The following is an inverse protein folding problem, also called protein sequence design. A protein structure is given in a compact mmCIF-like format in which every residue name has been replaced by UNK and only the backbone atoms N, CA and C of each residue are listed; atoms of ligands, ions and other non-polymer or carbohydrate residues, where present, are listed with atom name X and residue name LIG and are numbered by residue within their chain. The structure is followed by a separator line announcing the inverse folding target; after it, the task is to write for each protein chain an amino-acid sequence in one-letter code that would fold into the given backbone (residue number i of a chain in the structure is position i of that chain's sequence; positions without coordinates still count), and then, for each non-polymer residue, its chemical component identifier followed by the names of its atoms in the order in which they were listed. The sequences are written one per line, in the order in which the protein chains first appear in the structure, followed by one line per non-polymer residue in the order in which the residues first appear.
data_IF_088060630929
#
_entry.id   IF_088060630929
#
_cell.length_a   1.000
_cell.length_b   1.000
_cell.length_c   1.000
_cell.angle_alpha   90.00
_cell.angle_beta   90.00
_cell.angle_gamma   90.00
#
_symmetry.space_group_name_H-M   'P 1'
#
loop_
_entity.id
_entity.type
_entity.pdbx_description
1 polymer ?
#
# COMPACT_ATOMS: atom_id res chain seq x y z
N UNK A 1 30.65 -8.52 -7.99
CA UNK A 1 29.88 -7.61 -7.35
C UNK A 1 29.23 -6.57 -8.31
N UNK A 2 28.25 -6.74 -9.01
CA UNK A 2 27.84 -5.66 -10.18
C UNK A 2 27.06 -4.41 -9.13
N UNK A 3 27.25 -3.64 -9.28
CA UNK A 3 26.40 -2.31 -8.16
C UNK A 3 25.59 -2.12 -9.32
N UNK A 4 24.25 -1.74 -8.80
CA UNK A 4 23.06 -1.87 -9.67
C UNK A 4 22.78 -0.33 -9.33
N UNK A 5 23.42 0.39 -10.97
CA UNK A 5 23.27 1.61 -10.94
C UNK A 5 21.56 2.21 -10.52
N UNK A 6 21.46 2.94 -10.16
CA UNK A 6 20.06 3.21 -10.02
C UNK A 6 20.25 4.26 -11.41
N UNK A 7 19.58 3.62 -12.66
CA UNK A 7 19.03 4.43 -13.79
C UNK A 7 17.70 5.24 -13.53
N UNK A 8 17.52 5.91 -14.40
CA UNK A 8 16.33 6.87 -14.46
C UNK A 8 14.81 6.42 -14.40
N UNK A 9 15.28 5.17 -15.07
CA UNK A 9 13.75 3.89 -15.17
C UNK A 9 13.99 3.68 -14.25
N UNK A 10 14.53 3.33 -13.15
CA UNK A 10 14.35 2.57 -11.90
C UNK A 10 13.84 3.19 -10.89
N UNK A 11 13.86 4.48 -10.72
CA UNK A 11 13.70 5.57 -10.56
C UNK A 11 12.03 6.09 -10.40
N UNK A 12 11.99 6.02 -11.93
CA UNK A 12 10.94 6.53 -12.28
C UNK A 12 9.42 4.93 -11.78
N UNK A 13 10.38 3.92 -12.07
CA UNK A 13 9.37 2.70 -11.87
C UNK A 13 8.75 2.77 -10.19
N UNK A 14 10.09 3.48 -9.35
CA UNK A 14 9.62 3.15 -7.91
C UNK A 14 8.73 4.54 -7.70
N UNK A 15 8.65 5.24 -8.40
CA UNK A 15 7.96 6.75 -8.33
C UNK A 15 6.22 5.88 -8.43
N UNK A 16 6.21 5.60 -9.63
CA UNK A 16 5.24 4.56 -10.42
C UNK A 16 4.39 3.41 -9.30
N UNK A 17 5.59 3.13 -8.65
CA UNK A 17 4.68 1.80 -7.70
C UNK A 17 4.06 2.45 -6.21
N UNK A 18 4.88 3.75 -6.00
CA UNK A 18 4.52 4.52 -5.04
C UNK A 18 3.09 5.36 -5.13
N UNK A 19 3.14 5.93 -6.46
CA UNK A 19 1.76 6.44 -6.64
C UNK A 19 0.66 5.60 -6.61
N UNK A 20 0.84 3.99 -7.46
CA UNK A 20 -0.31 3.17 -7.71
C UNK A 20 -0.84 2.78 -6.38
N UNK A 21 0.24 2.68 -5.32
CA UNK A 21 -0.33 1.49 -4.21
C UNK A 21 -0.64 3.23 -2.88
N UNK A 22 -0.67 4.24 -3.10
CA UNK A 22 -1.08 5.12 -2.67
C UNK A 22 -2.20 5.71 -3.04
N UNK A 23 -2.26 5.41 -4.60
CA UNK A 23 -3.88 5.74 -4.94
C UNK A 23 -5.57 4.35 -4.49
N UNK A 24 -4.77 3.49 -3.52
CA UNK A 24 -5.55 2.14 -3.08
C UNK A 24 -6.55 3.10 -1.97
N UNK A 25 -5.88 3.42 -1.19
CA UNK A 25 -6.68 4.19 0.29
C UNK A 25 -6.85 5.77 -0.36
N UNK A 26 -6.73 5.98 -1.05
CA UNK A 26 -7.14 7.56 -1.72
C UNK A 26 -9.16 7.57 -2.26
N UNK A 27 -8.94 5.86 -2.38
CA UNK A 27 -10.48 5.55 -2.32
C UNK A 27 -11.58 5.88 -1.40
N UNK A 28 -10.69 5.05 -0.18
CA UNK A 28 -11.18 5.76 1.44
C UNK A 28 -11.78 6.75 1.93
N UNK A 29 -11.18 7.91 1.21
CA UNK A 29 -11.10 9.04 1.58
C UNK A 29 -12.71 9.56 0.65
N UNK A 30 -13.41 8.68 -0.08
CA UNK A 30 -14.51 8.86 -0.28
C UNK A 30 -15.95 8.29 -0.18
N UNK A 31 -15.45 7.48 0.65
CA UNK A 31 -16.58 6.22 1.19
C UNK A 31 -17.21 6.31 2.35
N UNK A 32 -17.14 7.77 3.17
CA UNK A 32 -17.21 8.35 4.40
C UNK A 32 -16.33 7.43 5.57
N UNK A 33 -16.06 8.56 6.44
CA UNK A 33 -15.51 8.45 7.65
C UNK A 33 -16.40 7.52 8.71
N UNK A 34 -15.44 6.20 9.65
CA UNK A 34 -16.19 5.98 10.72
C UNK A 34 -17.10 6.60 11.91
N UNK A 35 -17.85 6.95 11.48
CA UNK A 35 -19.09 7.77 12.48
C UNK A 35 -19.19 7.00 13.44
N UNK A 36 -20.35 7.72 14.29
CA UNK A 36 -20.93 7.55 15.62
C UNK A 36 -20.90 5.87 15.78
N UNK A 37 -21.55 5.48 15.10
CA UNK A 37 -21.53 4.44 14.42
C UNK A 37 -20.15 3.05 15.24
N UNK A 38 -19.31 3.26 14.79
CA UNK A 38 -17.67 2.64 14.69
C UNK A 38 -17.47 3.20 16.07
N UNK A 39 -17.25 4.47 17.19
CA UNK A 39 -17.52 4.79 17.84
C UNK A 39 -17.98 4.02 19.01
N UNK A 40 -19.50 3.68 18.77
CA UNK A 40 -20.45 2.96 19.78
C UNK A 40 -19.93 1.25 19.72
N UNK A 41 -19.44 1.01 19.17
CA UNK A 41 -19.07 -0.58 18.84
C UNK A 41 -18.19 -0.29 20.20
N UNK A 42 -18.90 -2.18 20.94
CA UNK A 42 -17.69 -2.57 21.86
C UNK A 42 -16.50 -3.35 21.32
N UNK A 43 -15.47 -2.74 21.55
CA UNK A 43 -14.15 -2.93 20.59
C UNK A 43 -13.28 -3.94 21.80
N UNK A 44 -12.54 -4.52 21.53
CA UNK A 44 -12.00 -5.68 22.35
C UNK A 44 -10.79 -4.70 22.99
N UNK A 45 -10.04 -5.28 24.12
CA UNK A 45 -9.20 -4.32 24.63
C UNK A 45 -7.58 -3.95 23.82
N UNK A 46 -7.43 -5.03 22.86
CA UNK A 46 -6.10 -5.46 22.21
C UNK A 46 -6.54 -4.37 20.97
N UNK A 47 -7.69 -3.51 20.59
CA UNK A 47 -7.84 -2.77 19.45
C UNK A 47 -7.08 -1.83 19.54
N UNK A 48 -6.31 -1.12 18.80
CA UNK A 48 -5.33 -0.28 18.70
C UNK A 48 -6.05 1.09 18.76
N UNK A 49 -5.18 2.02 19.20
CA UNK A 49 -5.97 3.63 19.01
C UNK A 49 -5.92 4.06 17.66
N UNK A 50 -7.14 4.42 17.24
CA UNK A 50 -7.87 5.20 15.97
C UNK A 50 -6.40 6.05 15.07
N UNK A 51 -5.54 6.81 15.93
CA UNK A 51 -4.52 7.86 15.20
C UNK A 51 -3.64 6.96 14.92
N UNK A 52 -3.40 5.35 15.43
CA UNK A 52 -1.96 4.37 15.27
C UNK A 52 -2.32 4.20 13.59
N UNK A 53 -3.56 3.74 13.42
CA UNK A 53 -3.78 3.19 11.77
C UNK A 53 -2.92 3.87 10.54
N UNK A 54 -2.97 5.18 10.74
CA UNK A 54 -2.29 6.32 9.89
C UNK A 54 -0.52 5.81 10.00
N UNK A 55 -0.06 6.24 10.56
CA UNK A 55 1.38 5.97 10.19
C UNK A 55 1.69 4.06 9.66
N UNK A 56 1.02 3.10 10.50
CA UNK A 56 1.32 1.86 10.26
C UNK A 56 0.65 1.93 8.80
N UNK A 57 -0.46 2.01 8.11
CA UNK A 57 -0.64 2.09 6.58
C UNK A 57 0.28 2.56 6.14
N UNK A 58 0.73 3.87 6.18
CA UNK A 58 1.86 4.83 5.41
C UNK A 58 3.03 3.72 5.53
N UNK A 59 3.53 3.22 6.48
CA UNK A 59 4.26 2.48 6.31
C UNK A 59 4.11 1.10 5.53
N UNK A 60 2.90 0.61 5.87
CA UNK A 60 2.48 -0.45 4.89
C UNK A 60 2.85 -0.63 3.18
N UNK A 61 2.26 0.69 3.17
CA UNK A 61 2.12 1.04 1.90
C UNK A 61 2.94 1.77 1.06
N UNK A 62 4.39 1.67 1.34
CA UNK A 62 5.61 2.28 1.47
C UNK A 62 6.37 0.99 0.88
N UNK A 63 6.38 -0.12 1.91
CA UNK A 63 7.21 -1.01 1.74
C UNK A 63 6.45 -1.98 1.08
N UNK A 64 4.88 -1.66 0.49
CA UNK A 64 4.54 -2.66 -0.50
C UNK A 64 4.64 -2.02 -1.96
N UNK A 65 5.17 -0.93 -1.70
CA UNK A 65 5.86 -0.28 -3.54
C UNK A 65 7.16 -0.36 -3.46
N UNK A 66 7.64 -0.16 -2.47
CA UNK A 66 9.12 -0.48 -2.56
C UNK A 66 9.15 -2.11 -2.92
N UNK A 67 8.56 -2.97 -1.97
CA UNK A 67 8.57 -4.47 -2.58
C UNK A 67 8.32 -4.91 -4.10
N UNK A 68 7.37 -4.08 -4.45
CA UNK A 68 7.01 -4.41 -5.91
C UNK A 68 7.74 -3.99 -7.01
N UNK A 69 8.99 -2.71 -6.57
CA UNK A 69 9.73 -2.14 -7.45
C UNK A 69 11.19 -2.88 -7.12
N UNK A 70 11.41 -3.85 -6.03
CA UNK A 70 12.52 -4.84 -6.13
C UNK A 70 12.24 -6.06 -7.12
N UNK A 71 10.87 -6.37 -6.74
CA UNK A 71 10.44 -7.67 -7.63
C UNK A 71 10.35 -7.32 -9.36
N UNK A 72 9.90 -6.03 -9.39
CA UNK A 72 10.05 -5.82 -11.11
C UNK A 72 11.58 -5.27 -11.98
N UNK A 73 12.44 -4.65 -10.82
CA UNK A 73 13.82 -4.84 -11.36
C UNK A 73 14.38 -6.38 -11.29
N UNK A 74 13.98 -7.40 -10.89
CA UNK A 74 14.82 -8.73 -10.97
C UNK A 74 13.71 -9.40 -12.35
N UNK A 75 12.59 -9.14 -12.27
CA UNK A 75 12.23 -9.74 -13.37
C UNK A 75 10.72 -9.27 -13.84
N UNK A 76 11.09 -7.64 -13.80
CA UNK A 76 9.97 -7.28 -15.02
C UNK A 76 8.49 -7.15 -14.25
N UNK A 77 7.54 -7.50 -15.41
CA UNK A 77 6.22 -7.71 -15.44
C UNK A 77 6.00 -9.28 -15.33
N UNK A 78 5.91 -9.56 -14.39
CA UNK A 78 5.57 -10.90 -13.98
C UNK A 78 4.59 -11.89 -12.86
N UNK A 79 3.88 -12.80 -13.14
CA UNK A 79 2.84 -13.21 -12.09
C UNK A 79 3.02 -13.41 -10.77
N UNK A 80 4.25 -12.47 -9.71
CA UNK A 80 4.25 -11.88 -8.49
C UNK A 80 3.25 -10.69 -9.08
N UNK A 81 3.51 -9.89 -9.69
CA UNK A 81 3.08 -8.14 -9.94
C UNK A 81 1.72 -8.36 -10.29
N UNK A 82 1.47 -9.61 -10.64
CA UNK A 82 -0.15 -9.52 -10.79
C UNK A 82 -1.08 -10.02 -9.73
N UNK A 83 -0.36 -10.63 -8.70
CA UNK A 83 -0.52 -10.62 -7.42
C UNK A 83 -0.88 -9.89 -6.36
N UNK A 84 0.29 -8.99 -6.75
CA UNK A 84 0.80 -7.30 -6.20
C UNK A 84 -1.29 -6.77 -6.74
N UNK A 85 -0.92 -6.64 -7.55
CA UNK A 85 -1.81 -5.55 -7.87
C UNK A 85 -3.53 -6.27 -7.70
N UNK A 86 -3.57 -7.60 -7.51
CA UNK A 86 -4.66 -7.99 -6.93
C UNK A 86 -5.21 -8.12 -5.81
N UNK A 87 -4.09 -7.81 -4.69
CA UNK A 87 -3.60 -7.49 -3.56
C UNK A 87 -4.18 -6.32 -3.09
N UNK A 88 -4.04 -5.47 -3.92
CA UNK A 88 -3.80 -3.58 -4.01
C UNK A 88 -5.21 -3.68 -4.69
N UNK A 89 -6.32 -3.96 -4.95
CA UNK A 89 -7.43 -4.09 -5.50
C UNK A 89 -8.51 -4.64 -4.47
N UNK A 90 -8.15 -5.76 -3.88
CA UNK A 90 -8.80 -6.41 -2.68
C UNK A 90 -8.39 -5.42 -1.38
N UNK A 91 -7.62 -4.63 -1.35
CA UNK A 91 -6.98 -3.52 -0.15
C UNK A 91 -7.72 -2.47 -0.36
N UNK A 92 -8.00 -1.47 -1.86
CA UNK A 92 -8.65 -0.88 -1.74
C UNK A 92 -10.61 -0.60 -1.26
N UNK A 93 -10.58 -2.14 -1.93
CA UNK A 93 -12.00 -2.86 -1.61
C UNK A 93 -12.41 -2.54 -0.22
N UNK A 94 -11.34 -2.91 0.53
CA UNK A 94 -11.40 -3.08 2.13
C UNK A 94 -11.65 -1.65 2.71
N UNK A 95 -12.68 -1.07 2.91
CA UNK A 95 -12.49 0.53 3.59
C UNK A 95 -14.01 0.43 4.44
#
# INVERSE_FOLDING_TARGET
MSTSSFSKRSGLALFGFLVITFAAPAVSAFIEMPGAWYEGLRKPALNPPAWLFGPVWTLLYTLMAVAAWLVWKRVGFAKPLTLYFVQLALNAAWT
#
